data_IF_920964405316
#
_entry.id   IF_920964405316
#
_cell.length_a   1.000
_cell.length_b   1.000
_cell.length_c   1.000
_cell.angle_alpha   90.00
_cell.angle_beta   90.00
_cell.angle_gamma   90.00
#
_symmetry.space_group_name_H-M   'P 1'
#
loop_
_entity.id
_entity.type
_entity.pdbx_description
1 polymer ?
#
# COMPACT_ATOMS: atom_id res chain seq x y z
N UNK A 1 -15.97 2.63 -24.36
CA UNK A 1 -16.04 0.82 -24.90
C UNK A 1 -14.34 0.79 -24.49
N UNK A 2 -13.94 0.05 -23.87
CA UNK A 2 -12.40 -0.46 -23.82
C UNK A 2 -11.84 -1.31 -24.87
N UNK A 3 -11.18 -0.56 -25.56
CA UNK A 3 -11.17 -1.22 -27.08
C UNK A 3 -10.44 -2.56 -27.07
N UNK A 4 -9.58 -1.98 -26.15
CA UNK A 4 -8.46 -3.45 -25.75
C UNK A 4 -8.61 -4.64 -25.46
N UNK A 5 -10.02 -5.05 -25.12
CA UNK A 5 -10.98 -6.48 -25.13
C UNK A 5 -11.10 -6.87 -25.46
N UNK A 6 -11.87 -5.55 -26.97
CA UNK A 6 -12.25 -6.05 -28.78
C UNK A 6 -11.36 -6.69 -29.31
N UNK A 7 -10.25 -5.75 -29.44
CA UNK A 7 -8.92 -6.09 -30.17
C UNK A 7 -8.63 -7.75 -29.56
N UNK A 8 -7.90 -8.00 -28.14
CA UNK A 8 -7.98 -9.31 -27.93
C UNK A 8 -8.59 -10.53 -27.99
N UNK A 9 -10.05 -10.39 -27.92
CA UNK A 9 -10.72 -11.00 -28.42
C UNK A 9 -10.54 -11.40 -30.04
N UNK A 10 -10.71 -10.39 -31.14
CA UNK A 10 -10.08 -10.33 -32.00
C UNK A 10 -8.97 -11.55 -32.66
N UNK A 11 -7.59 -10.72 -32.00
CA UNK A 11 -6.52 -11.52 -32.18
C UNK A 11 -6.79 -13.36 -31.81
N UNK A 12 -7.25 -13.72 -30.95
CA UNK A 12 -7.74 -14.84 -30.53
C UNK A 12 -8.35 -15.65 -31.38
N UNK A 13 -9.09 -15.05 -32.12
CA UNK A 13 -9.64 -15.81 -33.44
C UNK A 13 -8.77 -15.74 -34.98
N UNK A 14 -7.95 -14.32 -34.89
CA UNK A 14 -6.76 -14.74 -35.92
C UNK A 14 -5.56 -15.70 -35.52
N UNK A 15 -5.09 -16.06 -34.00
CA UNK A 15 -4.52 -16.78 -33.75
C UNK A 15 -4.53 -18.34 -33.59
N UNK A 16 -6.01 -18.40 -33.78
CA UNK A 16 -7.09 -19.83 -33.35
C UNK A 16 -6.67 -20.26 -32.06
N UNK A 17 -6.47 -19.13 -30.82
CA UNK A 17 -5.95 -19.62 -29.63
C UNK A 17 -7.42 -19.70 -29.20
N UNK A 18 -8.36 -19.44 -29.35
CA UNK A 18 -9.94 -18.98 -29.11
C UNK A 18 -10.49 -19.95 -27.74
N UNK A 19 -11.01 -19.30 -26.93
CA UNK A 19 -11.31 -20.21 -26.05
C UNK A 19 -13.15 -20.71 -26.42
N UNK A 20 -12.36 -22.11 -26.25
CA UNK A 20 -13.20 -23.48 -26.71
C UNK A 20 -14.58 -23.57 -26.46
N UNK A 21 -14.63 -23.18 -25.13
CA UNK A 21 -16.18 -23.00 -24.57
C UNK A 21 -16.92 -22.05 -25.19
N UNK A 22 -16.37 -20.68 -25.03
CA UNK A 22 -17.35 -19.75 -25.49
C UNK A 22 -16.95 -19.85 -26.80
N UNK A 23 -16.11 -20.07 -27.92
CA UNK A 23 -16.28 -20.59 -29.05
C UNK A 23 -17.69 -21.57 -29.30
N UNK A 24 -17.50 -22.47 -28.62
CA UNK A 24 -18.45 -23.60 -28.75
C UNK A 24 -20.10 -23.32 -28.97
N UNK A 25 -19.79 -22.35 -27.70
CA UNK A 25 -21.07 -21.84 -27.33
C UNK A 25 -22.27 -21.05 -27.86
N UNK A 26 -21.14 -19.63 -28.64
CA UNK A 26 -21.27 -19.09 -29.71
C UNK A 26 -21.92 -19.63 -31.06
N UNK A 27 -21.31 -20.94 -31.45
CA UNK A 27 -21.07 -21.67 -32.79
C UNK A 27 -23.18 -22.53 -32.60
N UNK A 28 -22.86 -23.11 -31.58
CA UNK A 28 -24.26 -23.83 -31.11
C UNK A 28 -25.51 -22.82 -31.50
N UNK A 29 -25.29 -21.30 -30.59
CA UNK A 29 -26.18 -20.22 -30.97
C UNK A 29 -26.66 -19.86 -32.24
N UNK A 30 -25.65 -20.05 -32.93
CA UNK A 30 -25.70 -19.26 -34.22
C UNK A 30 -26.07 -20.52 -35.30
N UNK A 31 -26.10 -21.60 -34.81
CA UNK A 31 -26.39 -22.66 -35.62
C UNK A 31 -25.41 -23.02 -36.48
N UNK A 32 -24.48 -22.68 -36.18
CA UNK A 32 -22.68 -23.31 -37.24
C UNK A 32 -22.88 -21.92 -38.22
N UNK A 33 -23.60 -21.38 -38.45
CA UNK A 33 -23.24 -19.77 -39.12
C UNK A 33 -21.42 -19.28 -38.76
N UNK A 34 -20.31 -19.26 -39.38
CA UNK A 34 -19.20 -18.65 -39.03
C UNK A 34 -19.12 -17.49 -38.89
N UNK A 35 -20.11 -16.54 -39.52
CA UNK A 35 -19.88 -15.47 -39.70
C UNK A 35 -20.43 -15.03 -38.62
N UNK A 36 -21.50 -15.18 -38.21
CA UNK A 36 -22.24 -15.05 -36.68
C UNK A 36 -21.57 -15.31 -35.76
N UNK A 37 -21.11 -16.51 -35.85
CA UNK A 37 -20.12 -17.06 -34.53
C UNK A 37 -19.25 -16.52 -34.06
N UNK A 38 -18.06 -15.75 -35.11
CA UNK A 38 -16.78 -14.78 -34.68
C UNK A 38 -17.37 -13.70 -34.47
N UNK A 39 -18.93 -12.90 -34.85
CA UNK A 39 -19.36 -11.66 -34.06
C UNK A 39 -19.85 -12.04 -32.90
N UNK A 40 -20.52 -13.03 -32.07
CA UNK A 40 -21.07 -13.44 -31.42
C UNK A 40 -19.87 -13.73 -30.55
N UNK A 41 -18.83 -14.93 -30.31
CA UNK A 41 -17.66 -15.09 -29.66
C UNK A 41 -16.90 -13.75 -29.17
N UNK A 42 -16.82 -12.66 -29.99
CA UNK A 42 -16.26 -11.42 -29.80
C UNK A 42 -16.92 -10.69 -28.77
N UNK A 43 -18.04 -10.80 -28.93
CA UNK A 43 -19.44 -10.35 -27.84
C UNK A 43 -19.04 -10.79 -26.64
N UNK A 44 -18.90 -12.20 -26.74
CA UNK A 44 -19.54 -13.01 -25.24
C UNK A 44 -17.82 -12.88 -24.60
N UNK A 45 -16.76 -12.87 -25.24
CA UNK A 45 -15.60 -12.93 -24.69
C UNK A 45 -14.87 -11.51 -24.44
N UNK A 46 -15.12 -10.58 -25.30
CA UNK A 46 -15.16 -9.42 -24.29
C UNK A 46 -15.76 -8.74 -22.88
N UNK A 47 -17.29 -9.32 -22.97
CA UNK A 47 -17.56 -9.16 -21.54
C UNK A 47 -17.17 -10.21 -20.70
N UNK A 48 -16.69 -11.67 -21.05
CA UNK A 48 -16.25 -12.00 -19.75
C UNK A 48 -14.29 -11.38 -19.47
N UNK A 49 -13.65 -10.91 -20.29
CA UNK A 49 -12.56 -9.99 -19.95
C UNK A 49 -12.58 -8.61 -19.32
N UNK A 50 -13.31 -8.37 -19.15
CA UNK A 50 -14.45 -7.28 -18.66
C UNK A 50 -14.44 -7.70 -17.18
N UNK A 51 -15.11 -8.31 -17.15
CA UNK A 51 -15.39 -9.04 -15.72
C UNK A 51 -14.27 -9.59 -15.00
N UNK A 52 -13.60 -10.72 -15.69
CA UNK A 52 -12.05 -11.20 -15.66
C UNK A 52 -11.32 -9.53 -15.05
N UNK A 53 -11.01 -8.84 -15.65
CA UNK A 53 -10.08 -7.47 -15.27
C UNK A 53 -10.78 -7.10 -13.89
N UNK A 54 -12.32 -7.20 -13.69
CA UNK A 54 -12.61 -6.11 -12.54
C UNK A 54 -12.49 -7.29 -11.54
N UNK A 55 -12.65 -8.73 -11.51
CA UNK A 55 -11.98 -9.54 -10.51
C UNK A 55 -11.08 -9.35 -10.18
N UNK A 56 -10.14 -9.50 -11.08
CA UNK A 56 -8.23 -9.68 -10.55
C UNK A 56 -8.27 -7.80 -9.80
N UNK A 57 -8.67 -6.60 -10.40
CA UNK A 57 -8.48 -5.60 -9.59
C UNK A 57 -8.97 -5.55 -8.31
N UNK A 58 -9.95 -5.94 -8.16
CA UNK A 58 -10.68 -6.39 -7.18
C UNK A 58 -10.09 -6.96 -5.73
N UNK A 59 -9.00 -8.44 -6.21
CA UNK A 59 -8.43 -9.28 -5.19
C UNK A 59 -7.25 -8.60 -5.25
N UNK A 60 -6.46 -7.65 -6.28
CA UNK A 60 -5.16 -6.90 -6.05
C UNK A 60 -5.64 -5.76 -4.63
N UNK A 61 -6.42 -5.43 -5.42
CA UNK A 61 -7.14 -4.39 -3.80
C UNK A 61 -6.89 -4.69 -2.36
N UNK A 62 -7.90 -6.24 -2.35
CA UNK A 62 -8.20 -6.86 -1.53
C UNK A 62 -7.05 -7.53 -0.93
N UNK A 63 -5.84 -7.77 -1.51
CA UNK A 63 -4.67 -8.19 -1.08
C UNK A 63 -3.59 -6.99 -0.44
N UNK A 64 -3.41 -6.29 -1.36
CA UNK A 64 -3.02 -4.64 -0.67
C UNK A 64 -3.29 -4.53 0.41
N UNK A 65 -4.55 -4.19 0.89
CA UNK A 65 -5.37 -4.17 2.06
C UNK A 65 -4.94 -4.79 2.60
N UNK A 66 -4.77 -6.20 2.84
CA UNK A 66 -4.52 -7.23 4.05
C UNK A 66 -2.63 -6.90 4.30
N UNK A 67 -2.03 -6.79 3.41
CA UNK A 67 -1.06 -6.15 3.61
C UNK A 67 -0.53 -5.23 4.47
N UNK A 68 -1.64 -4.25 4.04
CA UNK A 68 -1.09 -2.99 4.89
C UNK A 68 -1.80 -3.07 6.68
N UNK A 69 -3.07 -3.66 6.65
CA UNK A 69 -3.41 -4.19 8.01
C UNK A 69 -2.39 -5.42 8.61
N UNK A 70 -1.47 -6.34 7.69
CA UNK A 70 -0.39 -7.08 8.66
C UNK A 70 0.51 -6.40 8.98
N UNK A 71 1.04 -5.34 8.15
CA UNK A 71 2.38 -4.36 8.59
C UNK A 71 1.71 -3.15 9.73
N UNK A 72 0.43 -2.90 10.16
CA UNK A 72 0.09 -1.87 11.21
C UNK A 72 -0.23 -2.90 12.84
N UNK A 73 -0.46 -4.17 12.33
CA UNK A 73 -0.55 -4.98 13.46
C UNK A 73 0.83 -5.42 13.89
N UNK A 74 2.00 -6.01 13.29
CA UNK A 74 2.99 -5.63 13.44
C UNK A 74 3.86 -4.89 13.88
N UNK A 75 3.67 -3.67 13.37
CA UNK A 75 4.23 -2.39 13.80
C UNK A 75 3.70 -2.22 15.40
N UNK A 76 2.13 -2.67 15.76
CA UNK A 76 1.75 -2.92 17.04
C UNK A 76 2.29 -3.15 18.09
N UNK A 77 2.40 -4.76 17.44
CA UNK A 77 3.37 -6.18 18.08
C UNK A 77 4.34 -5.61 18.49
N UNK A 78 5.16 -4.59 17.67
CA UNK A 78 6.97 -4.50 18.33
C UNK A 78 6.58 -2.91 19.07
N UNK A 79 5.78 -1.97 18.95
CA UNK A 79 5.63 -1.54 19.62
C UNK A 79 5.00 -1.55 21.14
N UNK A 80 4.38 -2.96 21.21
CA UNK A 80 4.32 -3.18 22.42
C UNK A 80 5.20 -3.99 23.41
N UNK A 81 5.89 -4.56 22.42
CA UNK A 81 7.09 -5.72 22.55
C UNK A 81 7.98 -4.67 23.48
N UNK A 82 8.70 -3.80 22.17
CA UNK A 82 9.74 -2.24 22.90
C UNK A 82 9.24 -1.55 24.28
N UNK A 83 7.63 -1.67 24.33
CA UNK A 83 7.52 -1.04 25.73
C UNK A 83 7.45 -1.77 27.04
N UNK A 84 7.51 -3.11 26.66
CA UNK A 84 7.49 -4.17 27.60
C UNK A 84 9.02 -4.50 28.09
N UNK A 85 9.59 -4.58 27.42
CA UNK A 85 11.43 -4.63 26.74
C UNK A 85 11.75 -3.32 27.68
N UNK A 86 11.07 -1.90 27.95
CA UNK A 86 11.84 -1.03 28.84
C UNK A 86 10.77 -0.04 29.42
N UNK A 87 10.26 -1.00 30.22
CA UNK A 87 9.29 -0.86 31.67
C UNK A 87 9.67 0.82 31.89
N UNK A 88 10.90 0.92 32.52
CA UNK A 88 11.58 2.37 33.09
C UNK A 88 10.77 3.68 31.56
N UNK A 89 10.73 3.69 30.51
CA UNK A 89 10.51 4.64 29.87
C UNK A 89 8.98 4.63 30.04
N UNK A 90 8.13 3.72 30.20
CA UNK A 90 6.81 3.64 30.38
C UNK A 90 6.14 5.09 31.48
N UNK A 91 7.22 4.11 32.57
CA UNK A 91 7.18 5.13 34.48
C UNK A 91 7.42 6.52 34.17
N UNK A 92 8.96 6.96 33.04
CA UNK A 92 8.92 8.41 33.16
C UNK A 92 8.27 9.07 32.17
N UNK A 93 7.36 8.21 31.17
CA UNK A 93 6.56 8.98 30.47
C UNK A 93 4.92 9.32 30.99
N UNK A 94 4.32 8.39 31.79
CA UNK A 94 3.37 8.56 32.69
C UNK A 94 4.32 9.86 33.97
N UNK A 95 4.93 9.79 34.31
CA UNK A 95 5.31 10.95 35.38
C UNK A 95 4.97 12.36 34.84
N UNK A 96 5.73 12.44 33.28
CA UNK A 96 5.88 14.01 32.61
C UNK A 96 4.52 14.40 32.28
N UNK A 97 3.39 13.16 31.67
CA UNK A 97 2.01 13.50 31.18
C UNK A 97 1.27 13.77 32.54
N UNK A 98 1.19 13.32 33.78
CA UNK A 98 0.90 14.03 35.38
C UNK A 98 1.49 14.97 35.47
N UNK A 99 2.80 15.58 35.15
CA UNK A 99 3.63 16.94 35.66
C UNK A 99 2.70 17.68 34.95
N UNK A 100 2.91 17.85 33.25
CA UNK A 100 2.32 18.54 32.60
C UNK A 100 0.74 18.86 32.26
N UNK A 101 -0.51 18.02 32.83
CA UNK A 101 -1.23 17.84 32.96
C UNK A 101 -1.64 18.72 34.52
N UNK A 102 -0.98 18.28 35.70
CA UNK A 102 -1.01 19.33 36.62
C UNK A 102 -0.89 20.73 36.61
N UNK A 103 0.21 20.99 35.35
CA UNK A 103 0.71 22.16 35.26
C UNK A 103 -0.23 23.11 34.56
N UNK A 104 -0.56 22.68 33.99
CA UNK A 104 -1.75 23.11 33.01
C UNK A 104 -3.03 23.32 33.59
N UNK A 105 -3.16 22.53 34.57
CA UNK A 105 -4.41 23.15 35.88
C UNK A 105 -4.48 24.62 36.61
N UNK A 106 -3.05 24.96 36.71
CA UNK A 106 -2.55 25.54 37.67
C UNK A 106 -2.06 27.42 36.30
N UNK A 107 -2.76 27.19 34.80
CA UNK A 107 -3.15 28.41 34.41
C UNK A 107 -1.40 29.07 34.04
N UNK A 108 0.09 28.12 34.21
CA UNK A 108 1.22 28.40 33.98
C UNK A 108 0.97 28.18 32.15
N UNK A 109 1.71 29.42 31.65
CA UNK A 109 2.12 29.31 30.21
C UNK A 109 3.54 28.28 29.97
N UNK A 110 2.80 27.15 29.12
CA UNK A 110 3.49 26.12 29.07
C UNK A 110 4.33 26.02 27.75
N UNK A 111 4.30 26.56 26.53
CA UNK A 111 4.72 26.72 25.64
C UNK A 111 6.32 27.52 25.40
N UNK A 112 6.77 28.33 26.32
CA UNK A 112 7.63 29.35 26.41
C UNK A 112 8.83 28.66 27.20
N UNK A 113 8.52 27.41 28.24
CA UNK A 113 9.62 27.07 28.68
C UNK A 113 9.70 25.83 28.33
N UNK A 114 8.79 25.12 27.92
CA UNK A 114 9.01 24.03 27.01
C UNK A 114 9.73 24.13 25.62
N UNK A 115 9.58 25.13 24.83
CA UNK A 115 10.10 25.46 23.89
C UNK A 115 11.69 25.76 24.32
N UNK A 116 12.22 26.38 24.93
CA UNK A 116 13.72 26.43 25.56
C UNK A 116 13.81 25.30 25.94
N UNK A 117 13.14 24.35 26.65
CA UNK A 117 13.73 22.76 27.42
C UNK A 117 14.24 22.48 26.02
N UNK A 118 13.41 22.29 25.06
CA UNK A 118 13.60 21.32 24.07
C UNK A 118 14.76 21.95 23.01
N UNK A 119 14.89 23.33 22.93
CA UNK A 119 15.69 23.63 22.29
C UNK A 119 16.84 23.42 22.75
N UNK A 120 17.49 23.44 24.69
CA UNK A 120 18.25 22.81 25.34
C UNK A 120 18.93 21.59 24.85
N UNK A 121 18.01 20.90 24.72
CA UNK A 121 18.06 19.47 24.54
C UNK A 121 18.76 18.90 23.42
N UNK A 122 18.13 19.61 22.25
CA UNK A 122 18.47 19.24 20.97
C UNK A 122 19.40 19.95 20.41
N UNK A 123 20.02 20.68 21.51
CA UNK A 123 21.90 21.25 21.17
C UNK A 123 22.52 20.55 22.19
N UNK A 124 22.04 19.58 22.58
CA UNK A 124 22.62 17.78 23.22
C UNK A 124 22.15 17.20 22.40
N UNK A 125 21.67 16.93 21.92
CA UNK A 125 20.82 15.56 20.74
C UNK A 125 21.31 15.53 19.36
N UNK A 126 21.56 17.14 18.98
CA UNK A 126 22.15 16.91 17.71
C UNK A 126 23.20 16.65 17.30
N UNK A 127 24.23 16.41 18.09
CA UNK A 127 25.44 15.94 17.45
C UNK A 127 25.50 14.21 16.98
N UNK A 128 24.30 13.53 18.12
CA UNK A 128 24.45 12.11 17.56
C UNK A 128 23.16 12.18 16.57
N UNK A 129 21.98 12.81 16.36
CA UNK A 129 21.44 12.54 15.46
C UNK A 129 21.71 12.90 14.06
N UNK A 130 22.88 14.17 13.87
CA UNK A 130 22.84 14.22 12.34
C UNK A 130 24.03 13.68 11.93
N UNK A 131 24.91 12.76 12.97
CA UNK A 131 25.80 11.52 12.16
C UNK A 131 25.20 10.46 11.77
N UNK A 132 23.71 9.48 11.85
CA UNK A 132 23.40 9.14 11.11
C UNK A 132 22.31 9.43 9.97
N UNK A 133 21.92 10.65 9.98
CA UNK A 133 21.07 11.53 8.76
C UNK A 133 22.39 11.21 7.83
N UNK A 134 23.41 11.93 8.28
CA UNK A 134 24.61 12.30 7.49
C UNK A 134 25.12 10.58 6.62
N UNK A 135 25.50 9.86 7.31
CA UNK A 135 25.29 8.68 7.19
C UNK A 135 24.97 8.07 5.77
N UNK A 136 23.54 8.12 6.55
CA UNK A 136 22.01 7.55 5.18
C UNK A 136 22.43 8.33 4.18
N UNK A 137 22.67 9.36 3.96
CA UNK A 137 22.77 10.28 2.83
C UNK A 137 23.94 9.93 1.85
N UNK A 138 25.06 9.74 2.68
CA UNK A 138 26.23 8.83 2.31
C UNK A 138 26.72 8.14 1.09
N UNK A 139 25.73 7.28 1.97
CA UNK A 139 25.10 5.47 1.41
C UNK A 139 24.58 5.91 0.23
N UNK A 140 24.00 6.41 0.41
CA UNK A 140 22.58 6.69 -0.33
C UNK A 140 22.86 7.21 -2.10
N UNK A 141 24.02 8.29 -1.89
CA UNK A 141 24.93 9.05 -3.04
C UNK A 141 25.74 7.93 -3.09
N UNK A 142 26.69 7.10 -2.88
CA UNK A 142 27.26 6.16 -2.73
C UNK A 142 26.87 5.09 -3.90
N UNK A 143 25.28 4.80 -3.59
CA UNK A 143 24.92 3.94 -4.37
C UNK A 143 24.51 4.15 -5.65
N UNK A 144 24.34 5.48 -6.08
CA UNK A 144 23.38 5.97 -7.54
C UNK A 144 24.59 6.25 -8.30
N UNK A 145 25.91 6.29 -7.81
CA UNK A 145 27.28 6.56 -8.34
C UNK A 145 27.95 5.23 -9.07
N UNK A 146 27.69 4.42 -8.37
CA UNK A 146 28.47 3.31 -8.95
C UNK A 146 27.24 2.28 -9.36
N UNK A 147 26.08 2.67 -10.04
CA UNK A 147 25.14 1.66 -11.22
C UNK A 147 25.35 2.53 -12.39
#
# INVERSE_FOLDING_TARGET
MDNRYYEQAFQELSDKTVDTATFAKAYATTEGDESKTKALYIKLRTADLQRLAKEEKKKKEEEAKQHLRRQAEQEKKDKELFISQHPNINRIGKSLISYYYERSKKGENIDDELREEIKKTSRGCAVVSFSFIFLIIVVSVVAILNE
#
